data_IF_636675766164
#
_entry.id   IF_636675766164
#
_cell.length_a   1.000
_cell.length_b   1.000
_cell.length_c   1.000
_cell.angle_alpha   90.00
_cell.angle_beta   90.00
_cell.angle_gamma   90.00
#
_symmetry.space_group_name_H-M   'P 1'
#
loop_
_entity.id
_entity.type
_entity.pdbx_description
1 polymer ?
#
# COMPACT_ATOMS: atom_id res chain seq x y z
N UNK A 1 26.35 8.82 -40.62
CA UNK A 1 25.17 9.15 -39.45
C UNK A 1 25.17 8.29 -38.48
N UNK A 2 25.66 6.65 -38.58
CA UNK A 2 25.50 5.67 -37.76
C UNK A 2 26.13 5.90 -36.53
N UNK A 3 27.98 5.48 -37.34
CA UNK A 3 28.67 5.54 -36.20
C UNK A 3 29.16 7.55 -35.52
N UNK A 4 28.55 8.41 -36.01
CA UNK A 4 28.40 9.74 -35.29
C UNK A 4 27.14 9.78 -34.12
N UNK A 5 26.09 8.35 -34.23
CA UNK A 5 25.24 8.21 -33.07
C UNK A 5 25.51 7.54 -32.48
N UNK A 6 26.63 6.49 -32.57
CA UNK A 6 27.62 5.42 -31.78
C UNK A 6 28.33 6.23 -30.90
N UNK A 7 29.30 6.97 -31.35
CA UNK A 7 30.00 7.90 -30.43
C UNK A 7 29.65 8.79 -29.71
N UNK A 8 28.28 9.34 -30.21
CA UNK A 8 27.41 10.46 -29.09
C UNK A 8 27.12 9.78 -28.13
N UNK A 9 26.72 8.51 -28.44
CA UNK A 9 26.04 7.56 -27.15
C UNK A 9 27.05 7.21 -26.40
N UNK A 10 27.95 7.14 -26.67
CA UNK A 10 29.29 6.62 -25.69
C UNK A 10 30.14 8.12 -25.10
N UNK A 11 29.71 9.27 -25.00
CA UNK A 11 30.32 10.60 -24.66
C UNK A 11 29.20 11.05 -24.05
N UNK A 12 27.86 10.73 -23.85
CA UNK A 12 26.87 11.22 -23.04
C UNK A 12 26.69 10.38 -21.72
N UNK A 13 26.20 11.19 -20.57
CA UNK A 13 25.54 10.50 -19.41
C UNK A 13 24.35 10.93 -19.11
N UNK A 14 23.57 10.33 -18.90
CA UNK A 14 22.15 10.60 -18.63
C UNK A 14 22.23 10.26 -17.08
N UNK A 15 22.03 11.22 -16.15
CA UNK A 15 21.69 10.44 -14.78
C UNK A 15 19.65 11.24 -14.99
N UNK A 16 18.93 10.38 -14.11
CA UNK A 16 17.78 10.49 -13.82
C UNK A 16 17.49 11.42 -12.89
N UNK A 17 16.64 11.89 -13.01
CA UNK A 17 16.07 12.94 -11.51
C UNK A 17 14.34 12.47 -11.02
N UNK A 18 14.75 11.77 -9.80
CA UNK A 18 13.27 11.16 -9.93
C UNK A 18 12.32 12.41 -9.53
N UNK A 19 11.14 12.19 -10.14
CA UNK A 19 9.71 12.99 -9.71
C UNK A 19 9.24 12.49 -8.52
N UNK A 20 8.77 13.63 -7.39
CA UNK A 20 7.91 13.70 -6.31
C UNK A 20 7.01 12.70 -6.46
N UNK A 21 6.32 11.87 -5.68
CA UNK A 21 5.27 10.96 -5.98
C UNK A 21 3.86 11.87 -4.77
N UNK A 22 2.89 12.68 -5.66
CA UNK A 22 1.92 13.11 -5.25
C UNK A 22 1.41 12.57 -3.57
N UNK A 23 1.30 13.70 -2.79
CA UNK A 23 0.60 13.49 -2.13
C UNK A 23 -1.05 13.20 -1.56
N UNK A 24 -0.92 12.02 -0.36
CA UNK A 24 -2.17 11.74 -0.65
C UNK A 24 -2.68 12.37 0.82
N UNK A 25 -3.93 13.10 0.91
CA UNK A 25 -4.56 13.50 2.23
C UNK A 25 -5.82 13.38 2.48
N UNK A 26 -6.40 12.99 3.65
CA UNK A 26 -7.87 12.87 3.92
C UNK A 26 -8.54 14.44 3.87
N UNK A 27 -9.85 14.22 4.24
CA UNK A 27 -10.98 15.16 4.10
C UNK A 27 -10.46 16.85 4.43
N UNK A 28 -9.81 16.84 5.16
CA UNK A 28 -9.43 17.89 6.58
C UNK A 28 -7.67 18.45 5.85
N UNK A 29 -7.15 17.62 5.15
CA UNK A 29 -5.72 18.04 4.65
C UNK A 29 -4.85 17.43 5.70
N UNK A 30 -5.00 16.01 6.24
CA UNK A 30 -4.29 15.33 7.20
C UNK A 30 -3.15 14.73 6.24
N UNK A 31 -2.28 14.49 6.13
CA UNK A 31 -0.94 13.71 5.04
C UNK A 31 -1.92 12.35 5.52
N UNK A 32 -2.02 11.77 4.65
CA UNK A 32 -2.06 10.10 4.81
C UNK A 32 -0.76 9.52 4.02
N UNK A 33 -0.19 9.92 3.47
CA UNK A 33 0.58 9.19 2.16
C UNK A 33 1.81 10.37 1.75
N UNK A 34 2.68 10.32 1.59
CA UNK A 34 4.05 11.69 1.22
C UNK A 34 5.71 10.85 0.58
N UNK A 35 5.31 11.50 -0.40
CA UNK A 35 7.44 11.41 -0.17
C UNK A 35 8.23 11.56 0.39
N UNK A 36 9.44 10.71 0.99
CA UNK A 36 10.20 11.53 1.61
C UNK A 36 11.72 11.22 1.25
N UNK A 37 12.33 12.48 1.02
CA UNK A 37 13.74 12.09 0.64
C UNK A 37 14.46 11.39 1.52
N UNK A 38 15.17 10.27 0.95
CA UNK A 38 16.13 9.45 1.66
C UNK A 38 17.32 9.05 0.46
N UNK A 39 18.79 8.74 1.17
CA UNK A 39 19.47 8.45 0.78
C UNK A 39 20.39 7.04 0.13
N UNK A 40 20.90 6.43 -0.98
CA UNK A 40 21.20 5.20 -1.31
C UNK A 40 22.38 5.84 -1.14
N UNK A 41 23.22 4.87 -0.04
CA UNK A 41 24.91 4.82 0.28
C UNK A 41 25.24 3.88 -0.32
N UNK A 42 26.42 3.91 -1.43
CA UNK A 42 26.94 3.20 -1.89
C UNK A 42 28.56 3.59 -2.28
N UNK A 43 29.35 2.16 -2.18
CA UNK A 43 30.59 2.28 -2.42
C UNK A 43 31.67 2.17 -3.96
N UNK A 44 32.19 2.78 -4.17
CA UNK A 44 33.30 3.05 -5.43
C UNK A 44 34.33 2.17 -5.04
N UNK A 45 35.04 0.91 -4.78
CA UNK A 45 36.28 0.65 -3.94
C UNK A 45 37.49 0.83 -4.70
N UNK A 46 37.35 1.20 -6.22
CA UNK A 46 38.65 1.17 -6.86
C UNK A 46 38.91 2.47 -6.42
N UNK A 47 38.05 3.66 -6.44
CA UNK A 47 37.62 5.00 -6.21
C UNK A 47 38.74 5.53 -4.78
N UNK A 48 38.29 4.00 -3.60
CA UNK A 48 38.59 4.64 -2.32
C UNK A 48 39.83 4.04 -2.09
N UNK A 49 40.39 3.10 -2.89
CA UNK A 49 41.52 2.54 -3.27
C UNK A 49 42.48 3.62 -3.28
N UNK A 50 42.27 3.68 -4.45
CA UNK A 50 43.31 4.84 -4.81
C UNK A 50 43.55 6.42 -3.99
N UNK A 51 42.47 6.80 -3.27
CA UNK A 51 42.93 7.59 -2.27
C UNK A 51 43.59 7.20 -0.75
N UNK A 52 43.63 5.69 -1.07
CA UNK A 52 43.92 5.34 0.65
C UNK A 52 45.60 5.42 -0.02
N UNK A 53 46.01 4.92 -1.09
CA UNK A 53 47.51 4.67 -1.77
C UNK A 53 47.73 5.73 -1.55
N UNK A 54 47.26 6.97 -2.04
CA UNK A 54 47.64 8.38 -1.85
C UNK A 54 47.97 9.11 -0.97
N UNK A 55 47.24 8.49 0.33
CA UNK A 55 47.74 8.71 1.48
C UNK A 55 48.67 8.60 2.17
N UNK A 56 48.82 7.33 1.68
CA UNK A 56 50.85 6.28 1.61
C UNK A 56 51.70 6.88 1.17
N UNK A 57 51.54 7.03 -0.01
CA UNK A 57 52.34 8.05 -0.71
C UNK A 57 53.06 9.82 -0.09
N UNK A 58 51.81 10.10 0.41
CA UNK A 58 52.32 11.21 0.74
C UNK A 58 52.83 11.43 2.28
N UNK A 59 52.75 10.03 2.71
CA UNK A 59 53.61 10.00 4.12
C UNK A 59 55.01 9.34 4.31
N UNK A 60 55.00 9.04 2.65
CA UNK A 60 56.40 8.22 1.99
C UNK A 60 57.09 10.02 1.67
N UNK A 61 56.30 10.60 1.06
CA UNK A 61 56.87 11.79 1.03
C UNK A 61 57.46 12.90 1.81
N UNK A 62 56.84 12.78 2.53
CA UNK A 62 56.62 13.54 4.00
C UNK A 62 57.74 13.21 4.37
N UNK A 63 58.25 11.78 5.04
CA UNK A 63 59.41 11.15 5.40
C UNK A 63 60.73 11.27 4.56
N UNK A 64 60.81 11.57 3.47
CA UNK A 64 61.68 11.91 2.52
C UNK A 64 61.93 13.01 2.61
N UNK A 65 61.24 14.20 2.88
CA UNK A 65 61.41 15.62 2.79
C UNK A 65 62.43 15.58 4.49
N UNK A 66 61.78 15.16 5.45
CA UNK A 66 62.23 15.16 6.38
C UNK A 66 63.52 14.66 7.01
N UNK A 67 64.06 13.85 5.66
CA UNK A 67 65.07 13.41 5.85
C UNK A 67 66.26 14.03 5.16
N UNK A 68 65.85 14.87 4.32
CA UNK A 68 66.14 15.68 3.24
C UNK A 68 66.56 17.25 3.80
N UNK A 69 65.83 17.60 4.46
CA UNK A 69 65.41 19.00 5.20
C UNK A 69 66.40 19.62 6.05
N UNK A 70 67.57 20.69 6.20
CA UNK A 70 68.36 20.64 6.74
C UNK A 70 67.66 21.74 7.67
N UNK A 71 67.27 22.78 7.56
CA UNK A 71 66.68 24.11 7.77
C UNK A 71 65.52 23.30 9.44
N UNK A 72 65.79 23.54 10.13
CA UNK A 72 64.56 23.07 11.45
C UNK A 72 63.15 23.74 11.34
N UNK A 73 63.14 24.86 11.07
CA UNK A 73 61.73 25.52 11.14
C UNK A 73 61.01 24.31 9.93
N UNK A 74 61.57 24.22 8.95
CA UNK A 74 60.60 23.64 7.74
C UNK A 74 60.61 22.29 8.28
N UNK A 75 61.60 21.89 8.79
CA UNK A 75 61.78 19.98 9.29
C UNK A 75 60.37 19.84 10.72
N UNK A 76 60.48 20.82 11.15
CA UNK A 76 59.07 20.63 11.71
C UNK A 76 58.09 20.99 11.18
N UNK A 77 57.75 21.65 10.36
CA UNK A 77 56.44 22.04 9.57
C UNK A 77 56.45 20.51 8.69
N UNK A 78 57.38 19.93 8.25
CA UNK A 78 57.09 18.71 7.67
C UNK A 78 56.41 17.71 9.15
N UNK A 79 57.31 17.52 9.68
CA UNK A 79 56.91 16.57 11.18
C UNK A 79 55.54 16.84 11.08
N UNK A 80 54.97 18.28 11.89
CA UNK A 80 53.51 18.42 11.75
C UNK A 80 52.51 18.40 10.60
N UNK A 81 52.83 18.32 9.83
CA UNK A 81 52.27 17.78 8.63
C UNK A 81 51.93 15.94 8.73
N UNK A 82 53.08 15.12 9.18
CA UNK A 82 52.98 14.05 8.61
C UNK A 82 52.73 13.29 10.11
N UNK A 83 52.81 13.98 10.95
CA UNK A 83 51.88 13.53 12.69
C UNK A 83 50.36 14.04 12.53
N UNK A 84 49.69 14.80 11.39
CA UNK A 84 48.43 15.01 10.95
C UNK A 84 47.78 14.28 10.22
N UNK A 85 48.87 13.76 9.04
CA UNK A 85 48.34 12.59 8.09
C UNK A 85 48.18 11.52 8.27
N UNK A 86 47.22 10.63 8.19
CA UNK A 86 46.54 9.24 8.89
C UNK A 86 46.86 8.57 7.42
N UNK A 87 47.51 6.81 7.93
CA UNK A 87 47.48 6.23 6.48
C UNK A 87 46.62 5.46 5.98
N UNK A 88 46.67 5.21 4.63
CA UNK A 88 45.40 4.24 4.16
C UNK A 88 45.01 3.53 5.02
N UNK A 89 45.45 2.49 5.90
CA UNK A 89 45.16 1.35 6.28
C UNK A 89 43.74 1.99 7.73
N UNK A 90 44.86 3.26 8.45
CA UNK A 90 44.24 4.09 9.35
C UNK A 90 42.80 4.88 9.07
N UNK A 91 43.02 5.14 8.22
CA UNK A 91 41.83 5.86 7.41
C UNK A 91 40.55 4.74 7.24
N UNK A 92 41.31 3.62 6.21
CA UNK A 92 39.95 2.01 6.43
C UNK A 92 39.30 2.08 7.04
N UNK A 93 40.19 1.46 8.46
CA UNK A 93 39.96 1.35 9.99
C UNK A 93 38.84 1.88 10.35
N UNK A 94 38.89 3.70 10.06
CA UNK A 94 38.32 4.24 10.97
C UNK A 94 36.78 4.67 10.05
N UNK A 95 36.85 4.79 9.38
CA UNK A 95 35.90 4.85 7.48
C UNK A 95 34.78 3.61 8.21
N UNK A 96 35.31 2.14 8.17
CA UNK A 96 34.96 0.99 8.21
C UNK A 96 33.93 0.95 9.80
N UNK A 97 34.59 1.21 10.96
CA UNK A 97 33.62 1.27 12.15
C UNK A 97 32.80 2.32 11.93
N UNK A 98 33.26 3.97 11.17
CA UNK A 98 31.79 4.64 11.45
C UNK A 98 31.06 4.41 10.35
N UNK A 99 30.41 3.43 9.60
CA UNK A 99 29.66 2.87 8.46
C UNK A 99 29.24 1.69 9.36
N UNK A 100 29.61 0.93 9.48
CA UNK A 100 29.19 -0.22 10.43
C UNK A 100 28.54 0.46 11.44
N UNK A 101 28.66 1.35 12.51
CA UNK A 101 27.85 2.05 13.43
C UNK A 101 26.85 2.89 13.10
N UNK A 102 26.66 4.06 11.75
CA UNK A 102 26.05 4.69 11.57
C UNK A 102 25.03 3.94 10.23
N UNK A 103 25.50 3.14 9.59
CA UNK A 103 24.58 1.94 8.43
C UNK A 103 23.79 0.73 9.36
N UNK A 104 24.32 0.43 10.90
CA UNK A 104 23.93 -0.66 11.14
C UNK A 104 23.96 -1.82 10.88
N UNK A 105 24.87 -2.05 9.98
CA UNK A 105 26.01 -2.87 9.34
C UNK A 105 26.76 -3.82 10.02
N UNK A 106 26.92 -5.01 9.91
CA UNK A 106 28.66 -6.15 10.34
C UNK A 106 29.63 -5.26 10.08
N UNK A 107 30.73 -4.93 10.91
CA UNK A 107 32.02 -4.14 10.31
C UNK A 107 32.77 -5.06 9.34
N UNK A 108 32.53 -6.50 9.64
CA UNK A 108 33.43 -7.38 8.56
C UNK A 108 32.66 -7.20 6.86
N UNK A 109 31.60 -7.30 7.23
CA UNK A 109 30.77 -6.87 5.87
C UNK A 109 31.02 -5.79 5.23
N UNK A 110 30.91 -4.49 6.36
CA UNK A 110 31.60 -2.85 5.23
C UNK A 110 32.79 -3.13 4.95
N UNK A 111 34.17 -3.71 5.65
CA UNK A 111 34.70 -4.19 5.24
C UNK A 111 35.16 -4.34 4.10
N UNK A 112 34.67 -6.05 3.89
CA UNK A 112 34.64 -6.77 2.57
C UNK A 112 34.21 -5.85 1.69
N UNK A 113 33.01 -5.49 1.34
CA UNK A 113 32.26 -4.48 0.71
C UNK A 113 33.38 -2.95 -0.16
N UNK A 114 34.16 -2.86 0.65
CA UNK A 114 34.85 -1.54 0.58
C UNK A 114 36.50 -1.66 0.15
N UNK A 115 36.66 -3.26 0.20
CA UNK A 115 37.92 -3.55 0.01
C UNK A 115 37.96 -4.67 -1.48
N UNK A 116 36.37 -4.60 -2.09
CA UNK A 116 36.38 -5.40 -2.86
C UNK A 116 36.21 -4.55 -4.52
N UNK A 117 37.57 -4.59 -4.85
CA UNK A 117 38.04 -3.81 -5.79
C UNK A 117 37.75 -4.26 -7.49
N UNK A 118 36.72 -5.60 -7.63
CA UNK A 118 36.46 -5.52 -8.65
C UNK A 118 35.10 -5.12 -9.23
N UNK A 119 34.49 -4.18 -8.91
CA UNK A 119 33.19 -3.05 -8.68
C UNK A 119 33.55 -1.83 -8.41
N UNK A 120 32.86 -0.76 -9.16
CA UNK A 120 33.01 0.50 -8.76
C UNK A 120 31.66 1.06 -8.50
N UNK A 121 30.89 -0.47 -8.07
CA UNK A 121 29.52 0.35 -7.19
C UNK A 121 29.31 -1.06 -6.58
N UNK A 122 28.82 -0.29 -4.89
CA UNK A 122 28.59 -1.58 -4.41
C UNK A 122 27.50 -0.85 -3.16
N UNK A 123 26.22 -0.82 -3.58
CA UNK A 123 25.39 -0.96 -2.20
C UNK A 123 26.07 -0.96 -1.05
N UNK A 124 25.97 0.04 -0.14
CA UNK A 124 26.18 -0.54 1.48
C UNK A 124 24.56 -0.68 1.91
N UNK A 125 23.47 0.54 2.39
CA UNK A 125 22.58 0.68 2.74
C UNK A 125 21.45 1.51 1.67
N UNK A 126 20.43 1.00 1.70
CA UNK A 126 19.02 1.79 1.10
C UNK A 126 18.51 2.68 2.68
N UNK A 127 17.65 3.65 1.58
CA UNK A 127 16.85 4.43 2.41
C UNK A 127 17.46 4.97 4.10
N UNK A 128 18.59 5.48 3.59
CA UNK A 128 19.94 6.44 4.62
C UNK A 128 18.88 7.67 5.20
N UNK A 129 18.69 7.97 6.02
CA UNK A 129 18.28 9.53 6.35
C UNK A 129 19.52 10.32 6.13
N UNK A 130 18.95 11.71 5.75
CA UNK A 130 19.82 12.95 5.63
C UNK A 130 20.67 13.19 6.47
N UNK A 131 20.19 12.94 7.59
CA UNK A 131 21.59 13.20 9.05
C UNK A 131 22.70 12.44 8.87
N UNK A 132 22.58 11.05 8.64
CA UNK A 132 23.44 9.71 8.26
C UNK A 132 24.26 10.41 7.14
N UNK A 133 23.32 10.97 6.01
CA UNK A 133 24.08 10.99 4.99
C UNK A 133 25.04 12.15 4.89
N UNK A 134 24.53 13.33 5.63
CA UNK A 134 25.24 13.96 6.01
C UNK A 134 26.55 14.01 6.78
N UNK A 135 26.50 12.80 7.73
CA UNK A 135 27.99 12.64 8.85
C UNK A 135 28.93 11.67 8.19
N UNK A 136 28.39 10.89 7.20
CA UNK A 136 29.52 10.16 6.30
C UNK A 136 29.86 11.11 5.15
N UNK A 137 29.47 12.57 5.01
CA UNK A 137 30.22 13.23 3.79
C UNK A 137 31.26 14.09 4.55
N UNK A 138 31.07 14.18 5.90
CA UNK A 138 31.56 15.15 6.51
C UNK A 138 32.56 14.37 6.92
N UNK A 139 32.67 13.00 7.75
CA UNK A 139 33.30 12.03 7.91
C UNK A 139 34.51 12.21 6.54
N UNK A 140 34.03 11.23 5.40
CA UNK A 140 34.91 11.75 4.44
C UNK A 140 35.66 12.52 4.18
N UNK A 141 35.13 14.10 4.38
CA UNK A 141 35.73 15.19 4.58
C UNK A 141 37.12 15.28 5.47
N UNK A 142 36.95 14.42 6.79
CA UNK A 142 37.78 14.53 7.90
C UNK A 142 38.97 14.05 7.63
N UNK A 143 38.84 12.56 6.98
CA UNK A 143 39.68 11.55 6.78
C UNK A 143 40.62 12.15 5.07
N UNK A 144 39.90 13.24 4.56
CA UNK A 144 40.54 13.80 3.14
C UNK A 144 40.58 12.59 2.22
N UNK A 145 39.48 11.33 2.16
CA UNK A 145 39.19 10.43 1.09
C UNK A 145 37.93 10.60 0.20
N UNK A 146 38.01 9.60 -0.69
CA UNK A 146 36.66 9.88 -1.52
C UNK A 146 36.25 8.00 -2.01
N UNK A 147 35.06 7.73 -2.35
CA UNK A 147 35.06 6.29 -2.33
C UNK A 147 33.85 5.97 -1.70
N UNK A 148 33.29 6.91 -1.53
CA UNK A 148 31.88 6.31 -0.66
C UNK A 148 30.70 7.70 -0.93
N UNK A 149 29.83 7.46 -1.57
CA UNK A 149 28.53 8.59 -1.82
C UNK A 149 27.34 8.42 -1.62
N UNK A 150 26.13 8.97 -1.36
CA UNK A 150 25.19 9.32 -0.49
C UNK A 150 23.95 9.89 -2.16
N UNK A 151 23.31 8.78 -2.60
CA UNK A 151 22.33 9.37 -3.91
C UNK A 151 21.24 9.68 -3.47
N UNK A 152 20.63 10.72 -3.49
CA UNK A 152 19.17 10.81 -2.85
C UNK A 152 18.24 10.30 -3.83
N UNK A 153 17.58 9.48 -3.10
CA UNK A 153 16.40 8.68 -3.74
C UNK A 153 15.13 8.84 -2.76
N UNK A 154 13.89 8.34 -3.66
CA UNK A 154 12.66 8.92 -2.23
C UNK A 154 12.07 7.95 -1.90
N UNK A 155 10.94 7.85 -0.83
CA UNK A 155 11.19 6.76 0.01
C UNK A 155 9.51 7.09 0.10
N UNK A 156 8.20 6.30 0.19
CA UNK A 156 7.01 6.32 0.15
C UNK A 156 6.82 6.47 1.94
N UNK A 157 6.22 7.50 2.39
CA UNK A 157 5.75 7.58 3.73
C UNK A 157 4.13 7.42 4.24
N UNK A 158 3.67 6.29 5.51
CA UNK A 158 2.46 6.82 5.84
C UNK A 158 2.52 7.27 6.99
N UNK A 159 2.54 8.40 7.60
CA UNK A 159 2.46 9.41 8.88
C UNK A 159 1.68 8.92 9.73
N UNK A 160 0.82 7.82 9.24
CA UNK A 160 -0.81 7.27 10.22
C UNK A 160 -0.45 5.50 10.55
N UNK A 161 0.73 5.01 10.12
CA UNK A 161 0.75 3.82 10.30
C UNK A 161 -0.16 2.68 9.57
N UNK A 162 -0.59 2.16 10.65
CA UNK A 162 -1.73 0.93 9.97
C UNK A 162 -3.31 1.90 9.55
N UNK A 163 -3.09 3.27 9.57
CA UNK A 163 -4.73 3.45 9.36
C UNK A 163 -4.83 3.54 8.04
N UNK A 164 -6.17 3.38 7.40
CA UNK A 164 -6.54 2.99 5.89
C UNK A 164 -5.59 1.95 5.28
N UNK A 165 -4.52 1.48 5.67
CA UNK A 165 -3.99 0.96 5.06
C UNK A 165 -4.46 -0.06 4.22
N UNK A 166 -5.15 -0.93 3.98
CA UNK A 166 -6.31 -1.48 2.83
C UNK A 166 -7.37 -0.65 1.41
N UNK A 167 -7.04 0.88 2.20
CA UNK A 167 -7.79 1.76 0.91
C UNK A 167 -6.36 2.47 0.39
N UNK A 168 -5.25 2.81 1.29
CA UNK A 168 -4.18 3.08 0.57
C UNK A 168 -3.47 2.20 -0.23
N UNK A 169 -3.04 1.32 0.15
CA UNK A 169 -2.64 0.13 0.19
C UNK A 169 -1.15 0.73 -0.23
N UNK A 170 0.07 0.46 -0.73
CA UNK A 170 1.69 0.70 -0.49
C UNK A 170 2.09 0.26 -2.58
N UNK A 171 3.40 1.59 -2.17
CA UNK A 171 3.91 0.86 -3.21
C UNK A 171 5.39 0.11 -3.12
N UNK A 172 6.28 -0.33 -4.48
CA UNK A 172 7.27 -1.47 -3.89
C UNK A 172 8.28 -0.42 -3.94
N UNK A 173 9.44 -0.39 -3.89
CA UNK A 173 11.01 -0.39 -3.52
C UNK A 173 11.47 1.04 -4.54
N UNK A 174 10.69 1.41 -6.45
CA UNK A 174 11.00 1.79 -7.34
C UNK A 174 9.63 2.95 -6.48
N UNK A 175 8.95 2.91 -6.02
CA UNK A 175 7.79 3.66 -5.80
C UNK A 175 6.35 3.84 -6.71
N UNK A 176 6.62 2.87 -7.29
CA UNK A 176 5.40 1.90 -8.07
C UNK A 176 4.06 1.93 -7.38
N UNK A 177 2.79 2.19 -7.48
CA UNK A 177 1.74 2.14 -6.74
C UNK A 177 1.52 0.48 -7.06
N UNK A 178 1.46 -0.75 -5.80
CA UNK A 178 1.11 -1.93 -6.19
C UNK A 178 -0.56 -2.23 -5.39
N UNK A 179 -1.05 -1.61 -4.67
CA UNK A 179 -2.34 -2.29 -4.05
C UNK A 179 -2.75 -0.54 -3.51
N UNK A 180 -4.83 -1.04 -3.51
CA UNK A 180 -5.49 0.05 -3.09
C UNK A 180 -5.04 1.55 -3.75
N UNK A 181 -5.34 2.91 -3.45
CA UNK A 181 -5.41 3.90 -4.11
C UNK A 181 -3.95 4.51 -4.51
N UNK A 182 -2.84 3.69 -4.04
CA UNK A 182 -1.70 3.88 -4.48
C UNK A 182 -1.14 3.44 -6.10
N UNK A 183 -2.50 1.81 -6.11
CA UNK A 183 -1.87 1.38 -7.68
C UNK A 183 -3.54 1.90 -8.42
N UNK A 184 -3.99 2.31 -8.20
CA UNK A 184 -5.46 2.46 -8.78
C UNK A 184 -5.17 4.28 -9.56
N UNK A 185 -4.99 5.11 -8.65
CA UNK A 185 -4.11 6.71 -8.79
C UNK A 185 -2.53 6.25 -9.34
N UNK A 186 -2.03 5.56 -9.35
CA UNK A 186 -0.77 5.14 -9.90
C UNK A 186 -0.31 6.27 -11.03
N UNK A 187 -0.76 6.52 -12.33
CA UNK A 187 -0.71 7.30 -13.43
C UNK A 187 -0.78 8.83 -13.01
N UNK A 188 -1.66 9.56 -12.11
CA UNK A 188 -1.32 10.70 -11.58
C UNK A 188 -0.33 10.75 -9.96
N UNK A 189 -0.46 9.87 -9.79
CA UNK A 189 1.04 9.76 -8.24
C UNK A 189 2.50 10.17 -8.96
N UNK A 190 2.68 8.81 -9.81
CA UNK A 190 3.90 9.04 -9.99
C UNK A 190 4.76 10.09 -10.91
N UNK A 191 3.88 10.98 -11.07
CA UNK A 191 4.70 12.03 -11.49
C UNK A 191 5.65 11.71 -13.07
N UNK A 192 6.49 12.23 -13.50
CA UNK A 192 7.35 12.83 -15.01
C UNK A 192 8.88 12.52 -14.34
N UNK A 193 9.67 11.72 -14.54
CA UNK A 193 11.19 11.77 -14.29
C UNK A 193 11.98 13.08 -14.87
N UNK A 194 12.69 13.68 -14.53
CA UNK A 194 13.57 14.69 -15.08
C UNK A 194 14.60 13.68 -15.22
N UNK A 195 15.76 14.42 -15.97
CA UNK A 195 16.97 14.00 -16.41
C UNK A 195 17.58 14.59 -16.84
N UNK A 196 19.06 14.89 -16.30
CA UNK A 196 20.82 15.86 -16.86
C UNK A 196 21.42 14.82 -16.90
N UNK A 197 21.38 15.68 -18.58
CA UNK A 197 22.55 14.58 -19.95
C UNK A 197 23.92 15.67 -19.79
N UNK A 198 24.95 15.05 -19.63
CA UNK A 198 26.44 15.69 -19.50
C UNK A 198 27.15 15.10 -20.21
N UNK A 199 28.38 15.79 -20.93
CA UNK A 199 29.46 14.66 -21.74
C UNK A 199 30.43 14.64 -20.73
N UNK A 200 30.65 13.26 -21.41
CA UNK A 200 31.70 12.27 -20.73
C UNK A 200 33.05 12.55 -21.51
N UNK A 201 34.34 12.30 -20.75
CA UNK A 201 35.80 12.10 -21.17
C UNK A 201 36.06 10.50 -21.37
N UNK A 202 36.71 10.31 -22.06
CA UNK A 202 37.21 9.19 -22.58
C UNK A 202 37.72 8.55 -21.36
N UNK A 203 37.85 8.51 -20.22
CA UNK A 203 38.24 8.16 -19.30
C UNK A 203 37.08 7.98 -18.40
N UNK A 204 35.78 8.13 -18.86
CA UNK A 204 34.51 8.02 -17.94
C UNK A 204 34.12 9.28 -16.79
N UNK A 205 35.29 10.12 -16.82
CA UNK A 205 34.87 11.75 -16.09
C UNK A 205 33.94 12.48 -17.01
N UNK A 206 33.19 13.30 -15.71
CA UNK A 206 32.55 14.58 -16.39
C UNK A 206 33.54 15.60 -16.98
N UNK A 207 33.06 16.24 -18.15
CA UNK A 207 33.72 17.29 -18.29
C UNK A 207 32.29 18.16 -18.09
N UNK A 208 33.14 19.35 -17.18
CA UNK A 208 33.06 20.62 -16.71
C UNK A 208 32.39 21.40 -18.01
N UNK A 209 31.29 22.10 -17.94
CA UNK A 209 31.33 23.08 -19.40
C UNK A 209 30.88 22.60 -20.51
N UNK A 210 31.31 21.55 -20.83
CA UNK A 210 31.17 21.21 -22.41
C UNK A 210 29.57 21.04 -23.11
N UNK A 211 28.85 20.42 -22.65
CA UNK A 211 27.27 19.77 -22.66
C UNK A 211 26.62 19.72 -21.54
N UNK A 212 25.90 20.33 -21.07
CA UNK A 212 24.66 19.91 -20.33
C UNK A 212 23.13 20.42 -20.24
N UNK A 213 22.51 19.82 -20.57
CA UNK A 213 21.41 19.50 -20.95
C UNK A 213 20.15 18.73 -19.44
N UNK A 214 19.57 19.68 -18.36
CA UNK A 214 18.55 19.27 -17.95
C UNK A 214 16.95 19.40 -18.28
N UNK A 215 16.57 18.35 -17.92
CA UNK A 215 14.97 18.22 -18.27
C UNK A 215 14.59 17.87 -16.64
N UNK A 216 13.89 19.09 -16.52
CA UNK A 216 13.57 18.51 -14.71
C UNK A 216 12.06 17.89 -14.81
N UNK A 217 12.37 17.43 -13.29
CA UNK A 217 11.13 16.23 -13.13
C UNK A 217 10.04 17.37 -12.99
N UNK A 218 8.61 16.50 -12.63
CA UNK A 218 7.70 16.87 -12.61
C UNK A 218 6.72 15.85 -11.54
N UNK A 219 6.43 16.48 -10.44
CA UNK A 219 5.78 15.70 -9.55
C UNK A 219 4.58 15.35 -9.83
N UNK A 220 4.39 14.01 -9.23
CA UNK A 220 2.85 13.82 -9.32
C UNK A 220 2.09 14.62 -8.37
N UNK A 221 0.50 14.61 -8.96
CA UNK A 221 -0.78 15.39 -8.56
C UNK A 221 -0.75 14.60 -7.24
N UNK A 222 -1.08 15.83 -6.30
CA UNK A 222 -1.64 15.41 -5.32
C UNK A 222 -3.53 14.26 -5.17
N UNK A 223 -3.65 14.13 -4.09
CA UNK A 223 -4.68 12.83 -3.99
C UNK A 223 -5.87 13.40 -3.24
N UNK A 224 -6.52 13.92 -2.44
CA UNK A 224 -7.85 14.83 -1.90
C UNK A 224 -8.54 13.27 -1.74
N UNK A 225 -9.12 12.80 -0.25
CA UNK A 225 -10.11 11.69 -0.13
C UNK A 225 -11.11 12.67 0.45
N UNK A 226 -12.05 11.45 0.48
CA UNK A 226 -13.35 11.53 0.99
C UNK A 226 -13.22 11.30 2.54
N UNK A 227 -12.12 10.30 2.79
CA UNK A 227 -12.16 9.86 4.17
C UNK A 227 -11.70 11.24 4.40
N UNK A 228 -11.75 10.28 6.37
CA UNK A 228 -11.92 11.91 7.03
C UNK A 228 -11.18 10.47 8.54
N UNK A 229 -10.17 11.32 8.75
CA UNK A 229 -8.77 9.87 9.30
C UNK A 229 -9.52 9.99 10.94
N UNK A 230 -10.38 10.93 11.10
CA UNK A 230 -11.03 10.78 12.68
C UNK A 230 -11.90 9.61 12.92
N UNK A 231 -12.67 9.67 12.08
CA UNK A 231 -13.76 8.75 11.55
C UNK A 231 -13.49 7.37 11.16
N UNK A 232 -12.23 7.72 10.20
CA UNK A 232 -11.30 6.35 10.04
C UNK A 232 -10.73 5.48 11.65
N UNK A 233 -10.26 6.28 11.94
CA UNK A 233 -9.68 6.07 13.12
C UNK A 233 -10.77 4.95 14.15
N UNK A 234 -12.07 5.72 14.66
CA UNK A 234 -13.06 5.14 15.21
C UNK A 234 -13.42 4.02 14.67
N UNK A 235 -13.95 3.83 13.14
CA UNK A 235 -14.48 3.20 12.68
C UNK A 235 -13.50 1.43 13.03
N UNK A 236 -11.44 1.74 12.64
CA UNK A 236 -10.87 0.66 12.76
C UNK A 236 -10.98 0.16 14.50
N UNK A 237 -10.91 1.44 15.14
CA UNK A 237 -10.87 0.56 16.90
C UNK A 237 -12.11 0.01 17.56
N UNK A 238 -13.36 0.57 16.66
CA UNK A 238 -14.40 0.17 16.64
C UNK A 238 -14.66 -1.60 16.37
N UNK A 239 -13.96 -1.72 14.96
CA UNK A 239 -13.98 -2.79 14.63
C UNK A 239 -12.94 -3.83 14.98
N UNK A 240 -11.84 -3.48 15.13
CA UNK A 240 -10.83 -4.39 16.37
C UNK A 240 -11.79 -5.00 18.09
N UNK A 241 -12.35 -3.64 18.71
CA UNK A 241 -13.54 -3.91 19.87
C UNK A 241 -14.07 -5.55 19.53
N UNK A 242 -14.85 -4.81 17.95
CA UNK A 242 -15.77 -6.34 17.70
C UNK A 242 -15.51 -7.40 17.27
N UNK A 243 -14.51 -7.38 16.71
CA UNK A 243 -13.39 -8.78 16.34
C UNK A 243 -12.96 -9.50 17.79
N UNK A 244 -12.03 -8.64 18.70
CA UNK A 244 -12.22 -9.61 19.86
C UNK A 244 -13.18 -9.79 20.72
N UNK A 245 -14.11 -8.94 20.83
CA UNK A 245 -15.45 -9.57 21.43
C UNK A 245 -16.19 -10.56 20.96
N UNK A 246 -16.43 -10.82 19.71
CA UNK A 246 -16.77 -11.69 18.90
C UNK A 246 -16.59 -13.17 18.30
N UNK A 247 -14.69 -12.64 18.09
CA UNK A 247 -14.29 -13.69 17.49
C UNK A 247 -14.78 -14.62 16.16
N UNK A 248 -14.72 -13.69 15.42
CA UNK A 248 -15.51 -14.05 13.99
C UNK A 248 -14.08 -15.21 13.64
N UNK A 249 -14.89 -16.28 12.49
CA UNK A 249 -14.07 -17.10 12.22
C UNK A 249 -13.39 -16.58 11.01
N UNK A 250 -13.77 -15.59 10.42
CA UNK A 250 -13.05 -14.60 8.78
C UNK A 250 -12.88 -13.38 9.40
N UNK A 251 -12.08 -12.33 8.63
CA UNK A 251 -12.20 -11.18 8.85
C UNK A 251 -13.29 -10.36 8.73
N UNK A 252 -13.43 -9.27 9.46
CA UNK A 252 -14.08 -8.20 9.36
C UNK A 252 -13.95 -7.18 8.66
N UNK A 253 -14.86 -6.11 7.94
CA UNK A 253 -14.55 -5.23 7.87
C UNK A 253 -16.14 -4.20 8.25
N UNK A 254 -15.81 -2.97 7.69
CA UNK A 254 -16.28 -1.78 8.23
C UNK A 254 -16.55 -0.98 6.84
N UNK A 255 -17.84 0.26 6.56
CA UNK A 255 -17.73 1.19 5.55
C UNK A 255 -18.65 1.99 6.13
N UNK A 256 -18.32 3.45 6.00
CA UNK A 256 -18.89 4.68 6.31
C UNK A 256 -19.33 5.54 4.89
N UNK A 257 -20.64 5.39 4.52
CA UNK A 257 -20.64 6.24 3.67
C UNK A 257 -21.98 6.95 3.63
N UNK A 258 -22.06 8.38 2.80
CA UNK A 258 -23.03 9.15 2.80
C UNK A 258 -24.01 8.53 1.56
N UNK A 259 -25.07 7.96 1.85
CA UNK A 259 -25.94 7.04 1.15
C UNK A 259 -26.84 8.52 0.16
N UNK A 260 -26.28 9.75 -0.19
CA UNK A 260 -26.92 10.61 -1.23
C UNK A 260 -25.61 10.97 -2.58
N UNK A 261 -24.76 10.51 -1.87
CA UNK A 261 -23.52 11.53 -2.52
C UNK A 261 -22.60 9.92 -3.09
N UNK A 262 -22.44 8.81 -2.37
CA UNK A 262 -21.74 7.48 -2.54
C UNK A 262 -20.13 8.01 -1.65
N UNK A 263 -19.90 9.35 -1.10
CA UNK A 263 -18.64 9.33 -0.67
C UNK A 263 -18.31 8.61 0.77
N UNK A 264 -17.42 8.02 0.40
CA UNK A 264 -16.38 6.79 1.61
C UNK A 264 -15.75 8.20 2.71
N UNK A 265 -16.32 7.86 3.72
CA UNK A 265 -16.27 8.53 4.83
C UNK A 265 -14.91 7.71 5.77
N UNK A 266 -15.30 6.36 5.61
CA UNK A 266 -13.90 5.38 6.14
C UNK A 266 -14.44 4.24 5.77
N UNK A 267 -13.66 3.25 5.99
CA UNK A 267 -13.62 2.12 5.16
C UNK A 267 -12.20 1.20 5.67
N UNK A 268 -12.37 0.01 6.47
CA UNK A 268 -11.60 -0.67 7.25
C UNK A 268 -12.27 -2.05 6.97
N UNK A 269 -10.84 -2.94 7.34
CA UNK A 269 -10.80 -4.53 7.12
C UNK A 269 -9.69 -4.96 8.44
N UNK A 270 -10.56 -5.54 9.40
CA UNK A 270 -10.05 -6.43 10.47
C UNK A 270 -8.25 -6.80 10.32
N UNK A 271 -7.67 -6.79 10.78
CA UNK A 271 -5.65 -6.96 11.02
C UNK A 271 -5.30 -6.02 9.97
N UNK A 272 -5.18 -4.41 10.03
CA UNK A 272 -3.95 -3.61 9.26
C UNK A 272 -3.42 -4.13 9.34
N UNK A 273 -2.32 -4.09 8.38
CA UNK A 273 -1.08 -3.98 7.99
C UNK A 273 -0.06 -2.45 7.95
N UNK A 274 0.92 -2.19 7.87
CA UNK A 274 1.74 -0.92 7.99
C UNK A 274 2.43 -1.13 6.47
N UNK A 275 1.95 -0.04 5.72
CA UNK A 275 2.07 0.51 4.40
C UNK A 275 3.71 0.79 4.54
N UNK A 276 4.57 0.95 5.20
CA UNK A 276 5.68 1.46 5.57
C UNK A 276 6.44 0.32 5.28
N UNK A 277 5.82 -1.19 6.22
CA UNK A 277 6.20 -2.49 5.99
C UNK A 277 5.76 -3.71 5.96
N UNK A 278 5.63 -3.12 4.39
CA UNK A 278 3.85 -3.53 3.57
C UNK A 278 4.18 -5.69 3.76
N UNK A 279 5.76 -6.18 3.62
CA UNK A 279 5.85 -7.40 4.27
C UNK A 279 6.14 -7.80 5.41
N UNK A 280 5.84 -7.29 6.50
CA UNK A 280 5.92 -7.70 7.55
C UNK A 280 4.59 -8.30 7.85
N UNK A 281 3.99 -9.46 8.22
CA UNK A 281 3.25 -10.28 8.34
C UNK A 281 2.31 -9.63 9.55
N UNK A 282 0.85 -9.21 9.37
CA UNK A 282 0.57 -8.71 10.42
C UNK A 282 -0.37 -9.35 11.61
N UNK A 283 -0.75 -10.27 11.28
CA UNK A 283 -1.60 -11.41 12.01
C UNK A 283 -0.54 -12.29 12.29
N UNK A 284 -0.53 -12.34 14.03
CA UNK A 284 0.56 -12.88 14.95
C UNK A 284 0.86 -14.09 15.10
N UNK A 285 -0.64 -14.73 14.64
CA UNK A 285 -0.86 -16.43 14.27
C UNK A 285 -0.39 -17.32 13.66
N UNK A 286 -0.13 -16.08 12.34
CA UNK A 286 0.50 -16.51 10.70
C UNK A 286 1.93 -16.49 11.02
N UNK A 287 2.12 -15.41 11.43
CA UNK A 287 3.44 -14.95 11.91
C UNK A 287 4.79 -15.68 12.27
N UNK A 288 3.64 -15.95 13.82
CA UNK A 288 4.26 -17.20 14.19
C UNK A 288 4.36 -18.78 13.38
N UNK A 289 3.81 -19.16 13.06
CA UNK A 289 3.30 -20.07 12.38
C UNK A 289 4.59 -20.30 11.21
N UNK A 290 4.76 -19.03 10.46
CA UNK A 290 5.76 -18.65 9.73
C UNK A 290 7.57 -18.98 10.27
N UNK A 291 7.40 -18.52 11.51
CA UNK A 291 8.63 -18.47 12.13
C UNK A 291 9.09 -19.86 12.51
N UNK A 292 8.45 -20.38 12.58
CA UNK A 292 8.68 -22.34 12.55
C UNK A 292 8.93 -23.20 11.88
N UNK A 293 9.34 -22.29 9.96
CA UNK A 293 9.36 -23.00 8.98
C UNK A 293 10.51 -22.63 8.66
N UNK A 294 11.52 -23.27 7.51
CA UNK A 294 12.53 -23.14 7.00
C UNK A 294 12.47 -22.30 6.28
N UNK A 295 12.74 -20.83 6.30
CA UNK A 295 12.27 -19.85 5.07
C UNK A 295 12.79 -20.06 3.23
N UNK A 296 13.77 -20.92 3.23
CA UNK A 296 14.08 -22.16 1.93
C UNK A 296 13.06 -22.52 1.42
N UNK A 297 12.28 -23.10 1.93
CA UNK A 297 11.33 -24.26 2.20
C UNK A 297 9.89 -23.88 0.98
N UNK A 298 9.46 -24.12 0.19
CA UNK A 298 8.39 -24.11 -0.64
C UNK A 298 7.24 -23.86 0.35
N UNK A 299 6.95 -24.53 1.44
CA UNK A 299 5.89 -24.34 2.66
C UNK A 299 6.30 -22.68 3.29
N UNK A 300 7.30 -22.87 3.24
CA UNK A 300 7.32 -21.03 3.72
C UNK A 300 6.74 -19.99 2.96
N UNK A 301 7.46 -20.23 1.96
CA UNK A 301 7.33 -19.38 0.69
C UNK A 301 6.00 -19.45 -0.03
N UNK A 302 5.00 -20.38 0.10
CA UNK A 302 3.63 -20.41 -0.30
C UNK A 302 2.66 -19.70 0.91
N UNK A 303 2.96 -20.30 2.27
CA UNK A 303 2.31 -19.51 3.48
C UNK A 303 2.77 -18.27 3.36
N UNK A 304 3.58 -17.48 3.21
CA UNK A 304 4.14 -15.61 3.05
C UNK A 304 3.30 -15.21 2.13
N UNK A 305 3.21 -16.01 0.85
CA UNK A 305 2.54 -15.10 -0.39
C UNK A 305 1.04 -15.33 0.00
N UNK A 306 0.37 -16.13 0.24
CA UNK A 306 -0.92 -16.51 1.22
C UNK A 306 -1.65 -15.36 2.10
N UNK A 307 -0.40 -14.63 2.58
CA UNK A 307 -0.86 -14.02 4.34
C UNK A 307 -0.43 -12.85 3.57
N UNK A 308 0.43 -12.48 2.49
CA UNK A 308 0.86 -11.14 1.78
C UNK A 308 -0.82 -10.81 1.24
N UNK A 309 -1.40 -12.19 0.17
CA UNK A 309 -2.05 -11.88 -0.65
C UNK A 309 -3.48 -11.45 0.50
N UNK A 310 -3.70 -12.27 1.91
CA UNK A 310 -4.89 -11.98 2.35
C UNK A 310 -4.63 -10.42 3.12
N UNK A 311 -3.58 -10.14 3.39
CA UNK A 311 -3.29 -8.97 4.11
C UNK A 311 -3.58 -7.63 3.57
N UNK A 312 -2.88 -8.19 2.52
CA UNK A 312 -3.07 -6.59 1.38
C UNK A 312 -4.61 -5.87 0.57
N UNK A 313 -5.26 -7.48 1.14
CA UNK A 313 -6.68 -7.44 0.28
C UNK A 313 -7.51 -6.89 0.95
N UNK A 314 -8.23 -5.34 0.56
CA UNK A 314 -9.42 -5.21 1.18
C UNK A 314 -11.11 -6.08 0.52
N UNK A 315 -11.19 -6.45 1.67
CA UNK A 315 -12.10 -7.32 2.43
C UNK A 315 -13.75 -6.53 1.49
N UNK A 316 -14.05 -4.98 1.49
CA UNK A 316 -15.04 -4.50 1.31
C UNK A 316 -15.29 -4.70 0.26
N UNK A 317 -14.22 -4.76 -0.76
CA UNK A 317 -14.47 -4.97 -2.09
C UNK A 317 -14.06 -6.00 -3.07
N UNK A 318 -13.13 -6.72 -2.41
CA UNK A 318 -12.48 -7.77 -3.12
C UNK A 318 -13.19 -9.43 -2.74
N UNK A 319 -14.11 -9.26 -1.33
CA UNK A 319 -14.71 -10.41 -0.96
C UNK A 319 -15.82 -10.54 -0.73
N UNK A 320 -16.49 -11.59 -1.15
CA UNK A 320 -18.09 -12.13 -1.30
C UNK A 320 -18.41 -12.99 -0.21
N UNK A 321 -19.83 -12.28 0.07
CA UNK A 321 -20.47 -13.19 1.14
C UNK A 321 -21.81 -13.29 1.32
N UNK A 322 -22.97 -14.41 1.84
CA UNK A 322 -23.71 -14.10 1.72
C UNK A 322 -24.77 -13.11 2.31
N UNK A 323 -25.04 -12.15 2.45
CA UNK A 323 -25.85 -11.01 2.75
C UNK A 323 -26.46 -11.58 3.90
N UNK A 324 -27.52 -12.48 3.97
CA UNK A 324 -28.41 -12.83 5.10
C UNK A 324 -29.46 -11.68 5.10
N UNK A 325 -29.96 -12.02 6.84
CA UNK A 325 -31.21 -10.97 7.52
C UNK A 325 -30.81 -9.61 6.56
N UNK A 326 -29.11 -8.82 6.57
CA UNK A 326 -29.33 -7.86 5.56
C UNK A 326 -30.69 -7.33 4.48
N UNK A 327 -30.36 -8.75 4.04
CA UNK A 327 -31.09 -8.45 2.13
C UNK A 327 -32.92 -7.95 2.48
N UNK A 328 -33.23 -8.59 3.44
CA UNK A 328 -34.59 -8.85 3.56
C UNK A 328 -34.87 -6.85 3.55
N UNK A 329 -34.01 -5.64 3.59
CA UNK A 329 -34.74 -4.57 3.30
C UNK A 329 -34.70 -4.42 1.86
N UNK A 330 -33.90 -5.58 1.02
CA UNK A 330 -33.74 -5.30 -0.76
C UNK A 330 -35.38 -5.72 -0.96
N UNK A 331 -35.78 -6.83 -0.55
CA UNK A 331 -36.50 -7.86 -1.17
C UNK A 331 -38.11 -7.13 -0.35
N UNK A 332 -38.02 -6.38 0.73
CA UNK A 332 -39.21 -5.57 1.31
C UNK A 332 -39.44 -4.41 0.76
N UNK A 333 -38.28 -3.51 -0.02
CA UNK A 333 -38.57 -2.39 -1.10
C UNK A 333 -39.39 -2.90 -2.19
N UNK A 334 -38.79 -3.96 -2.86
CA UNK A 334 -39.03 -4.09 -4.09
C UNK A 334 -40.39 -4.87 -4.08
N UNK A 335 -40.76 -5.37 -2.95
CA UNK A 335 -42.29 -6.24 -2.67
C UNK A 335 -43.17 -5.10 -2.46
N UNK A 336 -42.92 -3.83 -1.61
CA UNK A 336 -43.62 -2.62 -1.39
C UNK A 336 -44.07 -1.89 -2.96
N UNK A 337 -42.76 -1.64 -3.66
CA UNK A 337 -42.57 -0.95 -4.80
C UNK A 337 -43.68 -1.28 -6.13
N UNK A 338 -43.49 -2.64 -6.25
CA UNK A 338 -44.20 -3.41 -6.93
C UNK A 338 -45.98 -3.69 -6.54
N UNK A 339 -46.26 -2.97 -5.03
CA UNK A 339 -47.38 -3.38 -4.58
C UNK A 339 -48.14 -4.51 -4.59
N UNK A 340 -47.08 -5.91 -4.70
CA UNK A 340 -47.24 -7.06 -4.41
C UNK A 340 -47.53 -7.54 -2.71
N UNK A 341 -47.36 -6.28 -1.45
CA UNK A 341 -47.47 -6.17 -0.88
C UNK A 341 -47.92 -4.87 0.02
N UNK A 342 -48.90 -4.15 1.14
CA UNK A 342 -48.73 -3.25 1.97
C UNK A 342 -48.18 -3.51 3.31
N UNK A 343 -48.06 -2.36 3.79
CA UNK A 343 -47.73 -2.15 5.45
C UNK A 343 -48.38 -2.84 6.40
N UNK A 344 -49.81 -3.51 5.75
CA UNK A 344 -50.87 -3.70 6.41
C UNK A 344 -50.87 -5.15 6.00
N UNK A 345 -50.49 -5.91 5.67
CA UNK A 345 -50.37 -7.18 5.26
C UNK A 345 -49.70 -7.92 6.12
N UNK A 346 -50.51 -9.05 6.32
CA UNK A 346 -49.96 -9.89 7.83
C UNK A 346 -49.18 -10.85 7.05
N UNK A 347 -48.25 -11.74 7.92
CA UNK A 347 -46.94 -12.52 7.24
C UNK A 347 -47.18 -13.63 8.64
N UNK A 348 -47.57 -14.88 8.78
CA UNK A 348 -47.24 -15.95 9.84
C UNK A 348 -45.86 -16.68 9.87
N UNK A 349 -45.63 -16.86 11.09
CA UNK A 349 -44.27 -17.49 11.17
C UNK A 349 -43.94 -19.09 11.51
N UNK A 350 -44.38 -19.49 12.50
CA UNK A 350 -45.20 -20.69 12.91
C UNK A 350 -43.29 -21.45 12.72
N UNK A 351 -42.38 -20.75 13.35
CA UNK A 351 -40.91 -21.05 13.77
C UNK A 351 -40.31 -21.98 11.68
N UNK A 352 -41.86 -22.12 10.90
CA UNK A 352 -40.64 -22.93 9.59
C UNK A 352 -41.59 -22.96 9.03
N UNK A 353 -40.97 -22.98 7.57
CA UNK A 353 -41.91 -22.96 6.20
C UNK A 353 -41.86 -23.67 5.18
N UNK A 354 -42.84 -24.53 4.74
CA UNK A 354 -42.49 -25.27 3.77
C UNK A 354 -42.46 -25.38 1.65
N UNK A 355 -41.83 -25.07 1.51
CA UNK A 355 -41.50 -24.63 -0.06
C UNK A 355 -40.93 -25.75 -1.12
N UNK A 356 -42.20 -26.20 -1.61
CA UNK A 356 -41.98 -27.37 -2.48
C UNK A 356 -41.25 -28.26 -1.19
N UNK A 357 -40.19 -29.30 -1.13
CA UNK A 357 -39.70 -30.26 -0.81
C UNK A 357 -39.17 -29.95 0.15
N UNK A 358 -38.55 -28.06 0.43
CA UNK A 358 -37.56 -27.82 1.34
C UNK A 358 -38.60 -27.03 2.64
N UNK A 359 -37.64 -27.08 3.88
CA UNK A 359 -38.25 -26.77 5.20
C UNK A 359 -37.39 -25.43 5.49
N UNK A 360 -38.18 -24.33 5.57
CA UNK A 360 -36.88 -23.16 6.10
C UNK A 360 -37.21 -22.84 7.49
N UNK A 361 -36.42 -22.82 8.29
CA UNK A 361 -36.84 -22.49 9.50
C UNK A 361 -36.26 -20.90 10.01
N UNK A 362 -37.21 -20.35 10.96
CA UNK A 362 -36.84 -19.33 12.01
C UNK A 362 -35.86 -19.47 12.17
N UNK A 363 -34.94 -18.12 12.44
CA UNK A 363 -33.69 -18.10 13.41
C UNK A 363 -34.47 -18.33 15.22
N UNK A 364 -35.27 -17.90 15.47
CA UNK A 364 -36.18 -17.78 16.57
C UNK A 364 -37.10 -19.39 16.61
N UNK A 365 -36.52 -20.15 17.83
CA UNK A 365 -37.43 -21.00 18.81
C UNK A 365 -38.97 -20.86 18.73
N UNK A 366 -39.31 -19.71 19.11
CA UNK A 366 -40.39 -19.50 18.98
C UNK A 366 -41.10 -18.68 18.32
N UNK A 367 -42.44 -18.91 18.08
CA UNK A 367 -43.09 -18.34 17.23
C UNK A 367 -43.68 -17.06 17.27
N UNK A 368 -43.03 -16.04 15.85
CA UNK A 368 -43.60 -14.73 16.25
C UNK A 368 -45.11 -14.53 15.93
N UNK A 369 -46.07 -15.18 15.69
CA UNK A 369 -47.48 -15.51 15.40
C UNK A 369 -47.64 -14.84 13.76
N UNK A 370 -48.95 -14.05 14.10
CA UNK A 370 -49.11 -13.29 12.30
C UNK A 370 -48.65 -11.77 13.11
N UNK A 371 -47.81 -11.52 11.80
CA UNK A 371 -46.93 -10.25 11.69
C UNK A 371 -47.47 -9.12 10.60
N UNK A 372 -47.25 -8.12 11.20
CA UNK A 372 -47.39 -7.16 9.90
C UNK A 372 -46.09 -6.86 9.55
N UNK A 373 -45.55 -5.98 8.19
CA UNK A 373 -44.62 -5.80 7.45
C UNK A 373 -43.74 -5.24 8.49
N UNK A 374 -43.73 -3.99 9.24
CA UNK A 374 -42.54 -3.65 10.06
C UNK A 374 -42.41 -4.77 11.08
N UNK A 375 -43.52 -5.93 11.85
CA UNK A 375 -43.24 -6.72 12.86
C UNK A 375 -42.42 -7.54 12.19
N UNK A 376 -42.65 -7.95 11.08
CA UNK A 376 -41.84 -9.49 10.40
C UNK A 376 -40.58 -8.57 10.26
N UNK A 377 -39.88 -7.41 9.94
CA UNK A 377 -38.63 -6.45 9.80
C UNK A 377 -38.08 -6.34 10.82
N UNK A 378 -38.29 -6.19 12.08
CA UNK A 378 -38.02 -5.97 13.70
C UNK A 378 -37.95 -7.49 14.07
N UNK A 379 -38.58 -8.34 13.86
CA UNK A 379 -38.55 -9.71 13.99
C UNK A 379 -37.05 -10.52 13.13
N UNK A 380 -37.08 -10.06 12.33
CA UNK A 380 -36.12 -10.32 11.25
C UNK A 380 -36.57 -12.03 10.93
N UNK A 381 -37.55 -12.13 10.68
CA UNK A 381 -38.92 -13.65 10.47
C UNK A 381 -38.69 -14.05 8.94
N UNK A 382 -37.62 -15.16 8.80
CA UNK A 382 -37.87 -15.86 8.13
C UNK A 382 -38.93 -16.21 6.96
N UNK A 383 -39.69 -16.87 7.57
CA UNK A 383 -41.05 -17.46 6.86
C UNK A 383 -41.93 -16.30 6.76
N UNK A 384 -42.09 -15.22 7.09
CA UNK A 384 -42.42 -13.71 6.42
C UNK A 384 -41.84 -13.64 5.69
N UNK A 385 -40.20 -13.20 5.51
CA UNK A 385 -39.98 -12.77 4.13
C UNK A 385 -39.48 -13.85 2.89
N UNK A 386 -40.19 -14.83 2.89
CA UNK A 386 -40.13 -16.19 1.93
C UNK A 386 -41.61 -15.84 1.48
N UNK A 387 -42.80 -15.16 2.47
CA UNK A 387 -43.64 -15.44 1.88
C UNK A 387 -43.69 -13.93 0.97
N UNK A 388 -43.14 -12.68 1.49
CA UNK A 388 -42.79 -11.59 0.75
C UNK A 388 -42.55 -11.72 -0.46
N UNK A 389 -41.19 -12.49 -0.63
CA UNK A 389 -40.64 -12.55 -1.98
C UNK A 389 -41.56 -13.81 -2.78
N UNK A 390 -42.24 -14.72 -2.24
CA UNK A 390 -42.95 -15.72 -3.18
C UNK A 390 -44.02 -14.57 -3.67
N UNK A 391 -44.55 -13.69 -2.93
CA UNK A 391 -45.98 -12.67 -3.65
C UNK A 391 -44.81 -11.80 -4.60
N UNK A 392 -43.82 -11.67 -4.38
CA UNK A 392 -42.61 -10.43 -5.82
C UNK A 392 -42.57 -11.94 -6.80
N UNK A 393 -42.40 -12.14 -6.57
CA UNK A 393 -42.10 -13.85 -7.84
C UNK A 393 -40.72 -13.53 -8.00
N UNK A 394 -40.08 -14.53 -8.74
CA UNK A 394 -38.82 -15.13 -9.45
C UNK A 394 -38.47 -13.71 -10.70
N UNK A 395 -39.18 -13.42 -11.39
CA UNK A 395 -39.03 -12.16 -12.47
C UNK A 395 -38.81 -10.64 -12.24
N UNK A 396 -39.70 -10.28 -10.96
CA UNK A 396 -39.54 -9.20 -10.21
C UNK A 396 -37.91 -8.95 -9.52
N UNK A 397 -38.28 -10.59 -8.42
CA UNK A 397 -36.92 -10.27 -7.65
C UNK A 397 -35.58 -10.37 -8.40
N UNK A 398 -35.57 -11.01 -9.52
CA UNK A 398 -34.48 -10.81 -10.42
C UNK A 398 -34.18 -9.38 -10.75
N UNK A 399 -35.45 -8.84 -11.17
CA UNK A 399 -34.65 -7.23 -11.79
C UNK A 399 -35.00 -6.17 -11.21
N UNK A 400 -34.95 -6.32 -9.73
CA UNK A 400 -34.69 -5.94 -8.33
C UNK A 400 -33.63 -5.94 -8.35
N UNK A 401 -33.04 -6.95 -8.20
CA UNK A 401 -31.93 -7.86 -7.58
C UNK A 401 -30.84 -6.73 -8.92
N UNK A 402 -31.25 -7.15 -10.03
CA UNK A 402 -30.27 -5.89 -11.52
C UNK A 402 -29.97 -4.70 -10.49
N UNK A 403 -31.61 -4.02 -10.71
CA UNK A 403 -31.77 -1.95 -10.25
C UNK A 403 -31.16 -2.07 -9.42
N UNK A 404 -30.75 -2.70 -8.18
CA UNK A 404 -29.98 -2.26 -7.16
C UNK A 404 -28.70 -2.92 -6.86
N UNK A 405 -27.60 -2.98 -8.56
CA UNK A 405 -26.69 -2.93 -9.25
C UNK A 405 -26.12 -4.71 -8.49
N UNK A 406 -26.72 -5.41 -7.88
CA UNK A 406 -25.43 -6.79 -7.87
C UNK A 406 -25.10 -7.55 -8.84
N UNK A 407 -25.37 -7.32 -9.88
CA UNK A 407 -24.58 -8.20 -11.03
C UNK A 407 -23.67 -7.30 -11.38
N UNK A 408 -23.55 -5.95 -11.54
CA UNK A 408 -22.68 -5.59 -11.64
C UNK A 408 -21.23 -5.00 -10.74
N UNK A 409 -20.13 -4.17 -11.07
CA UNK A 409 -19.20 -3.60 -10.03
C UNK A 409 -20.30 -2.35 -9.65
N UNK A 410 -19.66 -1.70 -8.91
CA UNK A 410 -19.85 -0.91 -8.30
C UNK A 410 -19.40 0.62 -8.55
N UNK A 411 -17.84 0.77 -9.83
CA UNK A 411 -17.39 1.81 -9.97
C UNK A 411 -16.67 2.56 -9.03
N UNK A 412 -16.45 1.73 -7.67
CA UNK A 412 -15.57 2.38 -6.99
C UNK A 412 -14.49 2.46 -7.36
N UNK A 413 -13.47 3.80 -6.78
CA UNK A 413 -12.42 3.82 -7.16
C UNK A 413 -11.16 3.51 -6.71
N UNK A 414 -11.30 1.78 -6.52
CA UNK A 414 -10.09 1.02 -6.09
C UNK A 414 -10.17 -0.30 -6.67
N UNK A 415 -8.93 -0.87 -6.79
CA UNK A 415 -9.01 -2.07 -7.46
C UNK A 415 -9.07 -3.22 -7.21
N UNK A 416 -9.49 -4.23 -8.01
CA UNK A 416 -9.64 -5.43 -7.73
C UNK A 416 -11.06 -5.49 -6.59
N UNK A 417 -12.10 -4.91 -7.37
CA UNK A 417 -13.16 -5.09 -7.09
C UNK A 417 -13.89 -6.37 -7.55
N UNK A 418 -14.62 -7.27 -6.89
CA UNK A 418 -15.07 -8.70 -7.11
C UNK A 418 -16.41 -8.60 -7.86
N UNK A 419 -16.99 -9.16 -8.63
CA UNK A 419 -18.63 -9.75 -9.35
C UNK A 419 -18.75 -10.13 -8.31
N UNK A 420 -20.28 -10.34 -8.02
CA UNK A 420 -21.22 -11.20 -7.27
C UNK A 420 -21.29 -12.14 -8.26
N UNK A 421 -22.06 -13.39 -7.05
CA UNK A 421 -22.30 -14.50 -7.60
C UNK A 421 -23.62 -14.72 -7.42
N UNK A 422 -24.86 -14.45 -8.43
CA UNK A 422 -26.40 -14.64 -8.66
C UNK A 422 -26.76 -16.01 -8.98
N UNK A 423 -28.16 -16.31 -8.47
CA UNK A 423 -29.09 -17.09 -9.59
C UNK A 423 -29.76 -16.30 -10.49
N UNK A 424 -29.40 -16.87 -11.84
CA UNK A 424 -30.20 -16.44 -12.52
C UNK A 424 -31.25 -16.79 -12.60
N UNK A 425 -32.57 -15.66 -13.43
CA UNK A 425 -33.54 -15.92 -13.48
C UNK A 425 -34.17 -17.72 -13.99
N UNK A 426 -33.56 -18.22 -15.32
CA UNK A 426 -33.65 -19.21 -15.81
C UNK A 426 -33.87 -20.90 -14.76
N UNK A 427 -33.14 -20.03 -13.68
CA UNK A 427 -32.37 -20.96 -12.55
C UNK A 427 -33.65 -20.89 -10.90
N UNK A 428 -33.83 -19.92 -11.05
CA UNK A 428 -34.63 -19.57 -10.05
C UNK A 428 -36.20 -20.07 -9.72
N UNK A 429 -36.02 -20.97 -9.28
CA UNK A 429 -37.26 -21.94 -8.62
C UNK A 429 -37.52 -21.74 -7.37
N UNK A 430 -38.86 -22.11 -6.90
CA UNK A 430 -39.34 -21.28 -5.67
C UNK A 430 -38.93 -21.76 -4.57
N UNK A 431 -37.94 -22.61 -4.60
CA UNK A 431 -36.93 -22.91 -3.52
C UNK A 431 -35.77 -21.78 -3.08
N UNK A 432 -35.16 -21.62 -4.64
CA UNK A 432 -34.49 -20.77 -4.92
C UNK A 432 -34.82 -19.25 -4.30
N UNK A 433 -35.64 -18.92 -5.03
CA UNK A 433 -36.16 -17.52 -4.34
C UNK A 433 -36.86 -17.22 -2.68
N UNK A 434 -37.19 -18.57 -2.07
CA UNK A 434 -37.44 -18.65 -0.75
C UNK A 434 -35.99 -18.27 -0.01
N UNK A 435 -35.18 -18.96 -0.06
CA UNK A 435 -33.93 -18.79 0.16
C UNK A 435 -33.63 -17.21 -0.48
N UNK A 436 -32.83 -16.90 -1.41
CA UNK A 436 -32.78 -15.74 -1.45
C UNK A 436 -33.43 -14.20 -1.12
N UNK A 437 -34.67 -14.46 -0.78
CA UNK A 437 -36.09 -13.61 -0.35
C UNK A 437 -35.01 -13.18 1.01
N UNK A 438 -34.04 -13.91 2.24
CA UNK A 438 -33.46 -13.51 3.24
C UNK A 438 -32.13 -13.81 3.16
N UNK A 439 -31.71 -13.87 1.94
CA UNK A 439 -30.08 -13.57 1.11
C UNK A 439 -29.38 -14.57 1.53
N UNK A 440 -29.53 -15.58 1.49
CA UNK A 440 -28.53 -16.76 1.56
C UNK A 440 -28.62 -17.63 0.41
N UNK A 441 -29.23 -17.50 -0.89
CA UNK A 441 -28.43 -18.12 -2.30
C UNK A 441 -27.53 -17.73 -3.00
N UNK A 442 -27.54 -16.14 -2.89
CA UNK A 442 -26.87 -14.98 -3.69
C UNK A 442 -25.66 -14.56 -2.44
N UNK A 443 -24.39 -14.33 -3.69
CA UNK A 443 -23.27 -13.80 -2.46
C UNK A 443 -23.14 -12.13 -3.20
N UNK A 444 -22.66 -11.20 -2.57
CA UNK A 444 -22.13 -9.82 -2.80
C UNK A 444 -21.43 -9.21 -2.21
N UNK A 445 -20.62 -8.10 -2.78
CA UNK A 445 -19.28 -7.59 -1.61
C UNK A 445 -20.32 -6.48 -0.76
N UNK A 446 -19.41 -6.63 0.32
CA UNK A 446 -19.97 -5.31 0.89
C UNK A 446 -20.06 -4.08 0.70
N UNK A 447 -19.47 -3.95 -0.32
CA UNK A 447 -19.58 -2.12 -0.91
C UNK A 447 -20.75 -2.41 -1.94
N UNK A 448 -20.78 -3.25 -2.57
CA UNK A 448 -22.63 -3.39 -3.43
C UNK A 448 -23.80 -3.51 -2.08
N UNK A 449 -23.35 -4.26 -1.29
CA UNK A 449 -24.53 -4.17 -0.23
C UNK A 449 -25.12 -2.62 0.50
N UNK A 450 -23.76 -1.65 0.72
CA UNK A 450 -23.96 -0.47 1.28
C UNK A 450 -24.55 0.25 0.33
N UNK A 451 -24.31 0.07 -1.27
CA UNK A 451 -24.73 0.97 -2.38
C UNK A 451 -26.22 0.85 -2.21
N UNK A 452 -26.25 -0.52 -2.36
CA UNK A 452 -27.74 -0.91 -2.72
C UNK A 452 -29.22 -0.68 -1.23
N UNK A 453 -28.59 -0.43 -0.23
CA UNK A 453 -28.91 0.25 1.04
C UNK A 453 -29.18 1.68 0.30
N UNK A 454 -28.09 2.14 0.18
CA UNK A 454 -27.88 3.88 0.04
C UNK A 454 -29.26 4.23 -0.51
N UNK A 455 -29.15 3.36 -2.25
CA UNK A 455 -30.89 3.73 -3.13
C UNK A 455 -31.77 3.38 -1.98
N UNK A 456 -32.09 2.48 -1.45
CA UNK A 456 -33.38 1.99 -0.68
C UNK A 456 -33.49 3.43 0.33
N UNK A 457 -33.04 4.08 0.57
CA UNK A 457 -33.16 5.27 1.40
C UNK A 457 -33.01 6.73 1.27
N UNK A 458 -32.14 6.79 -0.04
CA UNK A 458 -32.11 8.08 -0.83
C UNK A 458 -32.98 8.52 -1.32
N UNK A 459 -34.34 8.03 -1.76
CA UNK A 459 -34.97 8.24 -3.21
C UNK A 459 -35.12 7.31 -4.08
N UNK A 460 -34.24 6.17 -4.20
CA UNK A 460 -34.37 4.88 -5.37
C UNK A 460 -32.69 5.12 -5.85
N UNK A 461 -31.91 6.40 -5.90
CA UNK A 461 -30.86 6.49 -6.91
C UNK A 461 -29.88 5.58 -6.30
N UNK A 462 -29.14 4.60 -7.15
CA UNK A 462 -28.55 3.70 -7.43
C UNK A 462 -26.78 5.12 -6.87
N UNK A 463 -26.50 5.03 -5.82
CA UNK A 463 -25.07 6.08 -6.20
C UNK A 463 -23.75 5.49 -6.78
N UNK A 464 -22.93 5.73 -7.09
CA UNK A 464 -21.16 4.95 -7.31
C UNK A 464 -20.76 5.59 -5.94
N UNK A 465 -20.30 4.37 -5.45
CA UNK A 465 -19.42 4.79 -4.07
C UNK A 465 -17.93 5.78 -4.41
N UNK A 466 -17.34 6.04 -4.17
CA UNK A 466 -15.97 7.03 -4.19
C UNK A 466 -15.00 7.00 -2.87
N UNK A 467 -14.07 6.99 -2.90
CA UNK A 467 -12.90 7.35 -1.95
C UNK A 467 -11.72 8.93 -1.97
N UNK A 468 -11.92 8.82 -3.79
CA UNK A 468 -11.47 10.10 -4.13
C UNK A 468 -12.50 11.54 -4.02
N UNK A 469 -11.80 12.72 -3.67
CA UNK A 469 -12.92 13.93 -3.70
C UNK A 469 -12.14 14.38 -5.00
N UNK A 470 -10.61 14.70 -4.62
CA UNK A 470 -10.18 15.46 -5.77
C UNK A 470 -8.80 15.42 -6.28
N UNK A 471 -8.32 15.22 -7.63
CA UNK A 471 -6.82 15.64 -7.93
C UNK A 471 -6.42 17.23 -7.79
N UNK A 472 -5.09 17.48 -7.64
CA UNK A 472 -4.90 18.65 -7.77
C UNK A 472 -3.50 18.72 -7.98
N UNK A 473 -3.06 19.54 -9.34
CA UNK A 473 -1.96 19.70 -9.71
C UNK A 473 -0.70 20.64 -8.76
N UNK A 474 0.00 20.48 -8.42
CA UNK A 474 0.92 21.14 -7.69
C UNK A 474 1.55 22.50 -8.71
#
# INVERSE_FOLDING_TARGET
>A
KKWQSLANAQQLKSTAVSASRGTIYDSNGTVLSQSATVYTVYADPLMLKEKLDDNDKKIEELKGYIAKEDDASKKATYQQRLDATKSGDECLDELVEFLALNLEIDTNTVREKLTKTDTQYIVLKKEVEKTVSTAIEDKLTELGIDGVRCDPTTRRLYPQNTLASVVLGHTDYEGNGIYGLEAYYDDYLSGIDGRIITAKASDGTEIPYRYKQSYDAQDGDDLNLNIDANIQYILEKELAKAVEENQPTDRACGIIMNPKTGQIYAMATSDPYDPNEPAAISDEKTAAELAGLDEDSNDYKQKQLDAWSLQWKNKAVSEIYNPGSVFKVITGASALEEKTITLNDTFGCGTQIQVEDTTFHCWSTTDHGSQDFAQAMLNSCNPAFIQIGMKLGSEKFCQYYNAFGFNELTGIDLPAESNSISMPLSNMGPVQLASSSFGQTNKVTPIQMITAYSAAINGGYLVTPQVENSITDE
#
